data_IF_685185722677
#
_entry.id   IF_685185722677
#
_cell.length_a   1.000
_cell.length_b   1.000
_cell.length_c   1.000
_cell.angle_alpha   90.00
_cell.angle_beta   90.00
_cell.angle_gamma   90.00
#
_symmetry.space_group_name_H-M   'P 1'
#
loop_
_entity.id
_entity.type
_entity.pdbx_description
1 polymer ?
#
# COMPACT_ATOMS: atom_id res chain seq x y z
N UNK A 1 -8.37 -9.82 -22.46
CA UNK A 1 -6.60 -9.20 -22.95
C UNK A 1 -5.98 -8.98 -21.66
N UNK A 2 -5.79 -9.84 -20.68
CA UNK A 2 -5.35 -9.34 -19.30
C UNK A 2 -3.57 -9.12 -19.24
N UNK A 3 -2.87 -8.06 -18.65
CA UNK A 3 -3.49 -7.98 -17.29
C UNK A 3 -1.99 -8.90 -16.44
N UNK A 4 -1.02 -8.09 -16.91
CA UNK A 4 0.37 -8.88 -16.16
C UNK A 4 0.37 -8.88 -14.75
N UNK A 5 0.31 -9.74 -13.69
CA UNK A 5 0.60 -10.66 -12.50
C UNK A 5 2.22 -10.48 -12.76
N UNK A 6 3.09 -9.73 -11.75
CA UNK A 6 4.08 -9.95 -10.97
C UNK A 6 4.07 -10.76 -9.70
N UNK A 7 3.92 -11.85 -9.62
CA UNK A 7 4.91 -12.61 -8.89
C UNK A 7 5.90 -13.45 -9.41
N UNK A 8 7.17 -13.48 -8.99
CA UNK A 8 7.93 -14.63 -8.30
C UNK A 8 9.43 -14.29 -8.06
N UNK A 9 10.15 -14.96 -7.33
CA UNK A 9 11.16 -15.16 -6.35
C UNK A 9 11.25 -16.31 -7.76
N UNK A 10 13.12 -15.76 -7.50
CA UNK A 10 13.96 -17.21 -7.99
C UNK A 10 15.23 -16.52 -7.36
N UNK A 11 15.91 -17.91 -7.28
CA UNK A 11 17.62 -18.12 -6.78
C UNK A 11 18.02 -18.50 -7.72
N UNK A 12 19.17 -17.72 -8.35
CA UNK A 12 20.80 -18.54 -8.92
C UNK A 12 20.23 -19.49 -10.04
N UNK A 13 21.26 -19.72 -11.23
CA UNK A 13 22.54 -20.88 -11.30
C UNK A 13 23.10 -20.37 -12.51
N UNK A 14 24.86 -20.46 -12.40
CA UNK A 14 25.72 -19.83 -12.82
C UNK A 14 25.88 -20.37 -14.30
N UNK A 15 26.69 -19.61 -15.31
CA UNK A 15 26.94 -20.18 -16.54
C UNK A 15 28.62 -19.81 -16.57
N UNK A 16 29.30 -20.52 -17.29
CA UNK A 16 31.10 -20.63 -17.74
C UNK A 16 31.79 -20.05 -19.04
N UNK A 17 32.23 -19.17 -18.82
CA UNK A 17 33.55 -19.05 -20.39
C UNK A 17 33.06 -19.96 -21.03
N UNK A 18 33.93 -19.25 -22.49
CA UNK A 18 35.11 -19.66 -22.74
C UNK A 18 35.75 -18.66 -23.84
N UNK A 19 37.35 -18.35 -23.62
CA UNK A 19 38.69 -17.77 -24.30
C UNK A 19 37.92 -18.27 -25.78
N UNK A 20 38.76 -17.42 -27.06
CA UNK A 20 40.23 -17.09 -26.98
C UNK A 20 40.16 -16.71 -28.49
N UNK A 21 41.17 -15.14 -28.90
CA UNK A 21 41.88 -15.62 -30.28
C UNK A 21 42.02 -14.04 -31.05
N UNK A 22 43.57 -13.60 -31.26
CA UNK A 22 43.74 -12.72 -31.97
C UNK A 22 44.26 -13.07 -33.37
N UNK A 23 44.68 -12.27 -34.40
CA UNK A 23 45.31 -11.46 -34.01
C UNK A 23 45.80 -10.30 -35.37
N UNK A 24 46.90 -9.21 -35.14
CA UNK A 24 48.04 -8.31 -35.92
C UNK A 24 47.34 -7.60 -37.12
N UNK A 25 47.60 -6.17 -37.55
CA UNK A 25 48.89 -5.59 -37.67
C UNK A 25 48.52 -4.55 -37.92
N UNK A 26 50.00 -3.35 -37.17
CA UNK A 26 50.60 -1.98 -37.33
C UNK A 26 50.06 -0.83 -38.19
N UNK A 27 50.54 0.89 -37.69
CA UNK A 27 51.62 1.15 -38.12
C UNK A 27 51.33 2.84 -37.19
N UNK A 28 52.74 3.00 -36.66
CA UNK A 28 53.11 4.40 -36.32
C UNK A 28 52.59 5.43 -35.55
N UNK A 29 53.93 5.99 -34.07
CA UNK A 29 54.38 7.25 -34.24
C UNK A 29 54.13 8.42 -33.80
N UNK A 30 53.47 8.44 -32.48
CA UNK A 30 53.91 10.11 -32.17
C UNK A 30 54.40 10.16 -30.94
N UNK A 31 55.18 10.73 -30.22
CA UNK A 31 56.03 11.41 -29.03
C UNK A 31 55.34 11.04 -27.54
N UNK A 32 55.41 10.39 -26.48
CA UNK A 32 55.21 10.70 -25.38
C UNK A 32 55.19 11.78 -24.91
N UNK A 33 53.57 11.97 -24.56
CA UNK A 33 53.22 12.83 -24.32
C UNK A 33 53.49 12.33 -22.33
N UNK A 34 54.06 13.30 -21.59
CA UNK A 34 54.37 13.12 -19.62
C UNK A 34 52.83 13.13 -19.51
N UNK A 35 52.72 11.74 -19.87
CA UNK A 35 51.59 11.51 -18.56
C UNK A 35 51.69 11.85 -16.92
N UNK A 36 51.51 13.17 -16.32
CA UNK A 36 51.18 13.46 -15.55
C UNK A 36 50.39 12.02 -14.83
N UNK A 37 51.00 11.61 -14.06
CA UNK A 37 50.25 10.43 -13.21
C UNK A 37 49.13 11.61 -12.01
N UNK A 38 48.26 11.92 -12.13
CA UNK A 38 47.15 12.12 -11.77
C UNK A 38 47.75 10.84 -10.37
N UNK A 39 47.73 11.42 -9.04
CA UNK A 39 47.88 10.72 -7.74
C UNK A 39 46.34 10.23 -7.85
N UNK A 40 46.25 8.78 -8.17
CA UNK A 40 44.41 8.02 -8.03
C UNK A 40 44.69 8.64 -5.92
N UNK A 41 43.48 9.43 -6.07
CA UNK A 41 42.74 9.82 -4.73
C UNK A 41 42.54 8.58 -4.34
N UNK A 42 43.06 8.43 -3.52
CA UNK A 42 42.34 6.92 -2.42
C UNK A 42 40.98 7.36 -1.81
N UNK A 43 40.45 6.85 -1.55
CA UNK A 43 39.16 7.03 -1.20
C UNK A 43 39.36 7.83 -0.11
N UNK A 44 38.98 9.59 -0.53
CA UNK A 44 39.37 10.30 0.16
C UNK A 44 37.86 10.25 1.68
N UNK A 45 38.54 11.27 2.42
CA UNK A 45 36.73 10.83 3.34
C UNK A 45 35.87 12.07 3.11
N UNK A 46 34.48 11.37 3.39
CA UNK A 46 33.87 12.42 2.44
C UNK A 46 33.40 13.20 3.70
N UNK A 47 33.69 14.48 3.38
CA UNK A 47 33.50 15.17 4.94
C UNK A 47 31.64 15.89 4.72
N UNK A 48 30.93 15.11 3.63
CA UNK A 48 29.49 15.24 3.82
C UNK A 48 28.98 14.18 4.72
N UNK A 49 29.52 13.33 5.46
CA UNK A 49 29.31 12.56 5.90
C UNK A 49 28.17 12.57 7.12
N UNK A 50 27.61 12.25 7.24
CA UNK A 50 25.91 12.51 8.23
C UNK A 50 26.10 11.77 9.69
N UNK A 51 26.45 12.07 10.72
CA UNK A 51 26.48 11.71 11.59
C UNK A 51 25.22 12.16 12.78
N UNK A 52 24.39 11.08 13.16
CA UNK A 52 23.24 10.72 14.17
C UNK A 52 23.73 10.88 15.26
N UNK A 53 23.27 12.22 16.33
CA UNK A 53 23.71 11.68 17.65
C UNK A 53 22.54 11.14 18.21
N UNK A 54 23.01 9.81 18.86
CA UNK A 54 21.82 8.74 19.28
C UNK A 54 21.53 9.15 20.65
N UNK A 55 21.97 10.38 21.34
CA UNK A 55 21.89 11.23 23.01
C UNK A 55 20.58 11.94 22.72
N UNK A 56 20.58 12.68 21.40
CA UNK A 56 19.61 13.40 20.99
C UNK A 56 18.34 13.12 20.12
N UNK A 57 18.04 11.40 20.30
CA UNK A 57 17.14 10.91 19.87
C UNK A 57 15.45 11.00 20.98
N UNK A 58 14.70 11.59 20.82
CA UNK A 58 13.32 11.78 21.35
C UNK A 58 12.26 10.57 21.24
N UNK A 59 11.35 10.65 22.74
CA UNK A 59 10.62 9.65 22.36
C UNK A 59 9.48 9.81 21.83
N UNK A 60 8.54 8.90 21.22
CA UNK A 60 7.29 8.99 20.25
C UNK A 60 6.25 10.41 20.99
N UNK A 61 6.45 10.52 22.31
CA UNK A 61 6.09 11.44 22.74
C UNK A 61 6.40 12.68 22.76
N UNK A 62 7.11 13.18 22.46
CA UNK A 62 7.98 14.41 22.68
C UNK A 62 7.43 14.76 20.60
N UNK A 63 7.69 13.63 19.59
CA UNK A 63 7.07 13.85 18.58
C UNK A 63 6.15 14.45 18.79
N UNK A 64 4.79 13.61 19.38
CA UNK A 64 3.72 14.10 19.47
C UNK A 64 3.35 15.72 20.11
N UNK A 65 3.64 15.98 20.85
CA UNK A 65 4.37 17.48 21.40
C UNK A 65 3.66 18.77 20.38
N UNK A 66 5.43 18.30 19.51
CA UNK A 66 5.56 19.11 18.28
C UNK A 66 4.69 19.34 16.91
N UNK A 67 3.58 17.69 16.81
CA UNK A 67 2.53 17.97 16.25
C UNK A 67 1.65 18.47 16.53
N UNK A 68 1.41 18.90 17.86
CA UNK A 68 0.52 19.64 18.32
C UNK A 68 -0.48 20.87 17.35
N UNK A 69 0.79 21.53 16.73
CA UNK A 69 0.41 22.99 16.05
C UNK A 69 0.39 23.18 14.65
N UNK A 70 0.45 21.68 14.47
CA UNK A 70 0.25 21.12 12.80
C UNK A 70 -1.55 21.41 12.18
N UNK A 71 -1.70 21.45 11.12
CA UNK A 71 -3.18 21.38 10.57
C UNK A 71 -3.39 19.88 9.66
N UNK A 72 -1.97 19.68 9.74
CA UNK A 72 -1.93 18.33 8.76
C UNK A 72 -0.65 18.00 9.22
N UNK A 73 -1.09 16.67 9.15
CA UNK A 73 0.64 15.48 9.55
C UNK A 73 0.36 14.44 8.43
N UNK A 74 1.16 14.28 7.85
CA UNK A 74 1.67 13.20 6.51
C UNK A 74 2.21 12.31 7.18
N UNK A 75 2.02 11.28 7.40
CA UNK A 75 2.71 9.61 7.76
C UNK A 75 2.74 8.79 6.73
N UNK A 76 4.34 8.85 5.99
CA UNK A 76 3.82 8.46 5.12
C UNK A 76 4.46 6.53 5.83
N UNK A 77 4.02 5.48 5.00
CA UNK A 77 3.95 4.34 5.54
C UNK A 77 4.89 3.12 4.14
N UNK A 78 5.23 1.63 4.56
CA UNK A 78 5.65 0.75 3.87
C UNK A 78 3.79 0.03 4.51
N UNK A 79 3.04 -0.26 3.07
CA UNK A 79 1.54 -0.88 3.65
C UNK A 79 1.33 -2.46 4.29
N UNK A 80 2.88 -2.83 4.26
CA UNK A 80 2.84 -3.97 4.68
C UNK A 80 3.54 -4.51 6.18
N UNK A 81 3.76 -3.12 6.71
CA UNK A 81 4.59 -2.99 7.60
C UNK A 81 3.70 -3.01 9.05
N UNK A 82 3.11 -3.56 9.93
CA UNK A 82 2.49 -3.88 11.03
C UNK A 82 2.68 -2.75 12.02
N UNK A 83 4.42 -2.66 12.74
CA UNK A 83 5.11 -1.38 13.03
C UNK A 83 4.70 -0.03 12.48
N UNK A 84 4.82 0.28 11.31
CA UNK A 84 4.80 1.82 10.79
C UNK A 84 2.91 1.78 11.11
N UNK A 85 2.25 1.35 11.00
CA UNK A 85 0.85 1.47 11.24
C UNK A 85 0.51 1.39 12.60
N UNK A 86 1.17 0.68 13.80
CA UNK A 86 1.14 1.00 15.53
C UNK A 86 1.74 2.29 15.46
N UNK A 87 2.67 2.71 15.09
CA UNK A 87 3.10 4.26 15.27
C UNK A 87 2.14 5.56 14.33
N UNK A 88 1.43 4.57 13.70
CA UNK A 88 0.11 6.18 13.15
C UNK A 88 -0.89 5.93 14.05
N UNK A 89 -1.22 4.83 14.90
CA UNK A 89 -2.28 4.46 15.83
C UNK A 89 -1.88 5.21 17.28
N UNK A 90 -0.11 5.19 17.28
CA UNK A 90 0.18 5.85 18.68
C UNK A 90 0.21 7.95 18.46
N UNK A 91 0.26 8.15 17.13
CA UNK A 91 0.32 9.07 16.78
C UNK A 91 -0.87 10.01 17.00
N UNK A 92 -2.05 9.33 16.22
CA UNK A 92 -3.26 9.94 16.51
C UNK A 92 -3.65 9.86 17.78
N UNK A 93 -3.77 8.69 18.71
CA UNK A 93 -4.17 8.58 19.80
C UNK A 93 -3.68 9.86 20.93
N UNK A 94 -2.29 10.05 20.35
CA UNK A 94 -1.34 11.11 21.40
C UNK A 94 -1.86 12.37 21.09
N UNK A 95 -2.23 12.71 19.61
CA UNK A 95 -2.77 13.97 19.32
C UNK A 95 -4.49 14.03 19.71
N UNK A 96 -5.21 12.99 19.61
CA UNK A 96 -6.47 13.08 20.36
C UNK A 96 -6.47 13.50 21.97
N UNK A 97 -5.55 12.46 22.77
CA UNK A 97 -5.96 12.54 23.92
C UNK A 97 -5.02 13.74 24.88
N UNK A 98 -5.10 14.32 23.92
CA UNK A 98 -4.37 16.04 24.12
C UNK A 98 -5.35 16.88 23.60
N UNK A 99 -6.62 16.55 23.38
CA UNK A 99 -8.03 17.28 23.05
C UNK A 99 -7.66 18.29 21.71
N UNK A 100 -7.12 17.26 20.98
CA UNK A 100 -7.11 18.00 19.57
C UNK A 100 -8.36 17.59 18.23
N UNK A 101 -9.11 17.90 18.09
CA UNK A 101 -10.26 17.43 17.10
C UNK A 101 -9.45 17.27 15.82
N UNK A 102 -9.24 15.35 15.67
CA UNK A 102 -8.68 14.78 14.58
C UNK A 102 -9.18 14.14 13.91
N UNK A 103 -9.14 14.04 12.66
CA UNK A 103 -9.51 13.49 11.49
C UNK A 103 -8.48 12.80 11.26
N UNK A 104 -8.57 11.46 10.59
CA UNK A 104 -7.73 10.71 9.35
C UNK A 104 -8.20 10.50 7.89
N UNK A 105 -6.95 11.11 7.44
CA UNK A 105 -7.43 10.80 6.10
C UNK A 105 -6.53 9.44 5.79
N UNK A 106 -7.31 8.87 5.19
CA UNK A 106 -6.34 7.20 4.02
C UNK A 106 -6.68 7.04 2.87
N UNK A 107 -5.32 7.03 2.24
CA UNK A 107 -5.20 6.57 0.79
C UNK A 107 -6.22 5.22 0.28
N UNK A 108 -6.21 4.38 1.12
CA UNK A 108 -6.88 3.19 0.57
C UNK A 108 -8.27 2.99 0.68
N UNK A 109 -9.20 3.89 1.43
CA UNK A 109 -10.10 4.61 0.98
C UNK A 109 -10.31 5.39 -0.28
N UNK A 110 -11.41 4.87 -1.58
CA UNK A 110 -12.12 5.67 -2.54
C UNK A 110 -13.18 6.34 -2.26
N UNK A 111 -13.31 8.10 -2.87
CA UNK A 111 -14.09 8.99 -2.37
C UNK A 111 -14.99 8.43 -2.28
N UNK A 112 -15.91 7.76 -3.39
CA UNK A 112 -17.25 7.09 -3.33
C UNK A 112 -17.53 6.63 -2.22
N UNK A 113 -16.89 5.75 -1.53
CA UNK A 113 -17.46 5.07 -0.11
C UNK A 113 -17.38 6.31 0.97
N UNK A 114 -17.27 7.09 1.15
CA UNK A 114 -17.28 8.51 2.08
C UNK A 114 -18.00 7.65 3.09
N UNK A 115 -19.83 7.76 2.65
CA UNK A 115 -20.73 7.09 3.32
C UNK A 115 -20.54 6.05 4.15
N UNK A 116 -19.57 4.87 3.69
CA UNK A 116 -19.80 4.03 4.15
C UNK A 116 -18.85 3.93 5.33
N UNK A 117 -17.89 5.46 5.16
CA UNK A 117 -16.79 5.27 6.23
C UNK A 117 -17.31 6.22 7.39
N UNK A 118 -18.16 7.14 6.89
CA UNK A 118 -19.30 7.97 8.15
C UNK A 118 -20.26 6.87 8.81
N UNK A 119 -20.98 6.20 8.11
CA UNK A 119 -21.89 5.01 8.80
C UNK A 119 -21.09 3.87 9.69
N UNK A 120 -20.17 3.47 9.69
CA UNK A 120 -18.91 2.68 10.20
C UNK A 120 -18.58 3.29 11.62
N UNK A 121 -18.50 4.85 11.44
CA UNK A 121 -17.86 5.70 12.95
C UNK A 121 -18.64 5.79 13.49
N UNK A 122 -20.37 6.41 12.97
CA UNK A 122 -21.58 6.37 13.71
C UNK A 122 -21.94 4.82 14.55
N UNK A 123 -21.60 4.16 14.29
CA UNK A 123 -21.91 2.78 14.42
C UNK A 123 -23.07 1.99 13.69
N UNK A 124 -23.42 2.39 12.38
CA UNK A 124 -24.07 1.89 11.56
C UNK A 124 -23.85 0.89 10.94
N UNK A 125 -23.22 0.91 10.80
CA UNK A 125 -22.35 -0.35 10.21
C UNK A 125 -21.43 -1.39 10.76
N UNK A 126 -21.25 -2.37 10.16
CA UNK A 126 -20.54 -3.37 10.75
C UNK A 126 -19.20 -3.37 10.39
N UNK A 127 -17.26 -3.67 11.03
CA UNK A 127 -16.62 -4.01 10.51
C UNK A 127 -16.42 -4.60 9.47
N UNK A 128 -17.47 -5.79 8.67
CA UNK A 128 -17.32 -6.63 7.90
C UNK A 128 -18.21 -6.14 7.13
N UNK A 129 -19.35 -5.11 7.38
CA UNK A 129 -20.13 -4.90 5.92
C UNK A 129 -19.06 -3.82 5.39
N UNK A 130 -18.43 -2.89 6.63
CA UNK A 130 -17.58 -1.75 5.89
C UNK A 130 -16.58 -2.47 4.80
N UNK A 131 -16.17 -3.78 4.82
CA UNK A 131 -14.74 -4.19 4.36
C UNK A 131 -15.96 -4.69 2.80
N UNK A 132 -16.66 -4.87 3.03
CA UNK A 132 -17.57 -5.37 1.96
C UNK A 132 -17.87 -4.50 1.05
N UNK A 133 -18.70 -3.55 1.47
CA UNK A 133 -19.70 -2.15 1.02
C UNK A 133 -18.29 -0.99 -0.13
N UNK A 134 -17.09 -1.03 0.99
CA UNK A 134 -15.94 -0.21 0.15
C UNK A 134 -14.66 -1.34 -0.76
N UNK A 135 -15.39 -2.70 -0.85
CA UNK A 135 -14.73 -3.76 -1.77
C UNK A 135 -13.32 -3.50 -1.41
N UNK A 136 -12.86 -3.54 -0.24
CA UNK A 136 -11.73 -3.25 0.43
C UNK A 136 -10.12 -4.48 0.12
N UNK A 137 -10.95 -5.58 -0.15
CA UNK A 137 -10.20 -6.58 -0.67
C UNK A 137 -9.99 -6.79 -2.29
N UNK A 138 -11.17 -6.50 -3.08
CA UNK A 138 -10.69 -6.16 -4.21
C UNK A 138 -9.80 -5.06 -4.74
N UNK A 139 -9.78 -3.78 -4.19
CA UNK A 139 -9.15 -2.51 -4.34
C UNK A 139 -7.80 -2.59 -3.60
N UNK A 140 -7.89 -2.89 -2.15
CA UNK A 140 -6.78 -2.27 -1.43
C UNK A 140 -6.06 -3.50 -1.35
N UNK A 141 -6.18 -4.68 -1.30
CA UNK A 141 -6.01 -6.25 -1.35
C UNK A 141 -4.43 -6.09 -0.23
N UNK A 142 -3.95 -5.61 0.91
CA UNK A 142 -3.57 -5.81 1.52
C UNK A 142 -4.33 -5.97 3.01
N UNK A 143 -3.48 -6.94 4.26
CA UNK A 143 -4.36 -7.56 5.12
C UNK A 143 -4.90 -6.59 6.42
N UNK A 144 -6.39 -6.60 5.73
CA UNK A 144 -7.31 -5.33 6.95
C UNK A 144 -6.24 -5.19 8.37
N UNK A 145 -6.15 -6.56 8.73
CA UNK A 145 -5.50 -6.27 10.37
C UNK A 145 -4.25 -5.11 10.50
N UNK A 146 -3.73 -4.89 9.39
CA UNK A 146 -2.38 -4.02 9.38
C UNK A 146 -3.15 -2.78 9.97
N UNK A 147 -4.14 -1.96 9.87
CA UNK A 147 -5.10 -1.03 9.99
C UNK A 147 -6.51 -0.79 10.63
N UNK A 148 -6.53 -1.91 11.19
CA UNK A 148 -7.80 -2.21 12.25
C UNK A 148 -7.87 -1.86 13.55
N UNK A 149 -6.51 -1.64 13.85
CA UNK A 149 -6.06 -1.29 15.06
C UNK A 149 -7.01 0.52 14.83
N UNK A 150 -6.02 1.42 14.49
CA UNK A 150 -6.73 2.95 14.16
C UNK A 150 -8.27 2.79 13.27
N UNK A 151 -8.45 2.06 12.34
CA UNK A 151 -10.38 2.20 12.43
C UNK A 151 -10.93 2.31 13.15
N UNK A 152 -10.40 0.88 14.42
CA UNK A 152 -11.14 0.65 15.88
C UNK A 152 -10.89 1.61 16.72
N UNK A 153 -10.15 2.64 16.79
CA UNK A 153 -9.87 3.41 17.62
C UNK A 153 -10.50 4.60 17.33
N UNK A 154 -10.67 4.83 16.28
CA UNK A 154 -11.86 6.10 15.38
C UNK A 154 -13.01 5.60 15.78
N UNK A 155 -13.85 4.62 15.56
CA UNK A 155 -14.61 4.13 15.57
C UNK A 155 -15.14 4.54 17.03
N UNK A 156 -14.17 3.85 17.92
CA UNK A 156 -14.55 3.82 19.40
C UNK A 156 -14.53 5.55 19.49
N UNK A 157 -13.57 6.23 19.46
CA UNK A 157 -14.01 7.93 19.40
C UNK A 157 -14.47 8.62 18.92
N UNK A 158 -15.40 8.42 17.99
CA UNK A 158 -16.05 9.07 16.64
C UNK A 158 -14.72 10.21 15.56
N UNK A 159 -13.81 9.77 15.59
CA UNK A 159 -13.00 10.44 14.57
C UNK A 159 -13.28 10.47 13.38
N UNK A 160 -13.19 10.98 12.69
CA UNK A 160 -13.75 11.51 11.15
C UNK A 160 -12.69 10.50 10.50
N UNK A 161 -13.29 9.55 9.47
CA UNK A 161 -12.61 8.92 8.23
C UNK A 161 -12.78 9.46 7.18
N UNK A 162 -11.75 9.68 6.44
CA UNK A 162 -11.66 10.66 5.40
C UNK A 162 -11.37 9.70 3.96
N UNK A 163 -11.99 9.25 3.41
CA UNK A 163 -11.98 8.36 1.69
C UNK A 163 -11.04 9.71 1.06
N UNK A 164 -9.60 9.70 0.57
CA UNK A 164 -8.99 10.12 -0.10
C UNK A 164 -8.98 10.01 -1.40
N UNK A 165 -8.71 8.72 -2.19
CA UNK A 165 -8.14 8.30 -3.29
C UNK A 165 -9.46 8.32 -4.13
N UNK A 166 -9.48 8.91 -5.20
CA UNK A 166 -9.54 8.46 -6.33
C UNK A 166 -10.39 7.18 -6.71
N UNK A 167 -11.61 7.02 -7.67
CA UNK A 167 -12.06 5.88 -7.95
C UNK A 167 -11.13 5.23 -8.97
N UNK A 168 -10.97 3.41 -8.33
CA UNK A 168 -9.89 2.96 -9.10
C UNK A 168 -10.39 2.86 -10.93
N UNK A 169 -11.10 3.29 -11.17
CA UNK A 169 -11.66 2.80 -12.21
C UNK A 169 -11.08 4.30 -13.20
N UNK A 170 -11.02 5.21 -12.55
CA UNK A 170 -10.65 6.37 -13.36
C UNK A 170 -8.81 6.22 -13.73
N UNK A 171 -8.41 5.80 -12.50
CA UNK A 171 -6.83 5.55 -12.48
C UNK A 171 -6.39 4.53 -13.18
N UNK A 172 -7.45 3.55 -13.48
CA UNK A 172 -6.78 2.31 -14.14
C UNK A 172 -7.26 2.41 -16.01
N UNK A 173 -8.15 3.36 -16.35
CA UNK A 173 -8.61 3.91 -17.37
C UNK A 173 -7.38 4.90 -18.09
N UNK A 174 -6.87 5.59 -16.83
CA UNK A 174 -5.70 6.69 -17.52
C UNK A 174 -4.29 5.62 -17.32
N UNK A 175 -4.29 4.10 -16.73
CA UNK A 175 -3.07 3.98 -16.98
C UNK A 175 -2.98 3.33 -18.42
N UNK A 176 -4.59 2.88 -18.70
CA UNK A 176 -4.01 2.63 -20.20
C UNK A 176 -4.03 3.60 -21.19
N UNK A 177 -5.06 4.94 -21.22
CA UNK A 177 -5.04 5.68 -22.19
C UNK A 177 -4.55 6.75 -22.37
N UNK A 178 -4.36 6.97 -20.99
CA UNK A 178 -3.74 8.35 -20.57
C UNK A 178 -4.98 9.54 -20.00
N UNK A 179 -4.73 10.32 -19.27
CA UNK A 179 -5.62 11.31 -18.93
C UNK A 179 -7.25 12.17 -19.87
N UNK A 180 -6.25 11.85 -21.33
CA UNK A 180 -7.42 12.45 -22.53
C UNK A 180 -8.67 11.12 -22.86
N UNK A 181 -7.80 9.87 -22.29
CA UNK A 181 -8.74 8.66 -22.50
C UNK A 181 -10.51 9.18 -21.76
N UNK A 182 -10.70 10.12 -20.55
CA UNK A 182 -11.29 10.10 -20.00
C UNK A 182 -12.61 10.63 -20.52
N UNK A 183 -14.07 10.02 -19.94
CA UNK A 183 -15.04 10.67 -20.78
C UNK A 183 -15.25 11.96 -19.99
N UNK A 184 -15.95 13.09 -20.53
CA UNK A 184 -16.38 14.50 -19.64
C UNK A 184 -16.72 14.54 -18.32
N UNK A 185 -17.41 12.87 -18.03
CA UNK A 185 -17.99 12.56 -16.75
C UNK A 185 -16.81 12.29 -15.85
N UNK A 186 -16.04 11.52 -16.06
CA UNK A 186 -15.04 10.98 -15.70
C UNK A 186 -14.00 12.04 -15.46
N UNK A 187 -13.99 12.77 -16.46
CA UNK A 187 -12.67 14.35 -16.12
C UNK A 187 -13.75 15.26 -15.30
N UNK A 188 -14.80 15.49 -14.90
CA UNK A 188 -15.42 15.88 -13.81
C UNK A 188 -14.97 15.39 -12.25
N UNK A 189 -14.86 14.03 -12.80
CA UNK A 189 -14.34 13.63 -11.06
C UNK A 189 -13.04 13.62 -10.72
N UNK A 190 -12.22 14.09 -11.43
CA UNK A 190 -10.47 14.61 -11.19
C UNK A 190 -10.61 15.99 -10.85
N UNK A 191 -9.21 16.21 -10.22
CA UNK A 191 -9.06 17.86 -9.87
C UNK A 191 -8.98 18.59 -10.78
N UNK A 192 -9.44 19.40 -11.48
CA UNK A 192 -9.26 20.14 -12.67
C UNK A 192 -8.09 20.65 -12.48
N UNK A 193 -7.18 21.27 -11.81
CA UNK A 193 -5.67 21.66 -11.87
C UNK A 193 -5.23 20.20 -11.18
N UNK A 194 -4.28 20.25 -12.68
CA UNK A 194 -2.41 18.87 -12.21
C UNK A 194 -1.88 19.68 -12.72
N UNK A 195 -1.19 19.46 -11.64
CA UNK A 195 0.50 20.13 -11.68
C UNK A 195 1.29 19.34 -12.02
N UNK A 196 1.83 19.12 -13.40
CA UNK A 196 2.59 18.33 -14.48
C UNK A 196 4.28 19.19 -14.47
N UNK A 197 4.24 20.13 -13.54
CA UNK A 197 5.42 20.88 -13.85
C UNK A 197 6.37 21.21 -12.53
N UNK A 198 6.84 19.70 -12.39
CA UNK A 198 7.60 19.25 -11.37
C UNK A 198 8.81 18.48 -11.77
N UNK A 199 10.04 18.95 -12.23
CA UNK A 199 11.07 18.57 -13.12
C UNK A 199 11.58 17.34 -12.37
N UNK A 200 11.65 17.75 -10.72
CA UNK A 200 12.43 16.91 -9.90
C UNK A 200 11.18 15.37 -9.19
N UNK A 201 10.04 15.83 -9.16
CA UNK A 201 9.41 14.69 -9.17
C UNK A 201 9.13 13.62 -10.12
N UNK A 202 9.13 14.56 -11.37
CA UNK A 202 9.17 13.50 -12.87
C UNK A 202 10.43 12.69 -12.49
N UNK A 203 11.91 13.16 -12.06
CA UNK A 203 12.80 12.52 -12.30
C UNK A 203 13.01 11.31 -10.78
N UNK A 204 12.66 11.97 -9.70
CA UNK A 204 12.08 10.29 -9.33
C UNK A 204 11.18 9.09 -9.60
N UNK A 205 10.11 9.46 -10.07
CA UNK A 205 9.26 8.77 -10.16
C UNK A 205 9.15 7.75 -11.74
N UNK A 206 10.63 8.91 -12.34
CA UNK A 206 11.13 7.90 -13.78
C UNK A 206 12.27 6.72 -13.22
N UNK A 207 12.84 7.16 -11.55
CA UNK A 207 13.68 6.18 -10.97
C UNK A 207 12.67 5.18 -10.38
N UNK A 208 11.66 5.27 -10.11
CA UNK A 208 10.64 4.17 -9.14
C UNK A 208 10.55 3.73 -10.42
N UNK A 209 9.52 3.75 -11.88
CA UNK A 209 9.18 3.34 -12.64
C UNK A 209 10.63 2.29 -13.30
N UNK A 210 11.69 2.77 -13.31
CA UNK A 210 12.73 1.92 -13.77
C UNK A 210 13.13 0.69 -12.83
N UNK A 211 13.26 0.59 -11.36
CA UNK A 211 12.95 -0.40 -10.74
C UNK A 211 11.91 -1.13 -10.58
N UNK A 212 11.04 -1.11 -10.89
CA UNK A 212 9.96 -2.05 -11.46
C UNK A 212 9.80 -2.65 -12.46
N UNK A 213 9.76 -4.37 -12.56
CA UNK A 213 9.58 -4.79 -13.75
C UNK A 213 8.62 -4.51 -14.04
N UNK A 214 8.38 -3.71 -15.41
CA UNK A 214 7.43 -3.14 -16.43
C UNK A 214 7.50 -4.18 -17.59
N UNK A 215 5.99 -4.35 -17.90
CA UNK A 215 5.45 -5.36 -19.30
C UNK A 215 6.45 -4.23 -20.28
N UNK A 216 6.70 -4.86 -21.46
CA UNK A 216 7.58 -3.86 -22.90
C UNK A 216 6.49 -2.90 -23.18
N UNK A 217 5.35 -2.85 -23.07
CA UNK A 217 4.13 -2.02 -23.33
C UNK A 217 3.99 -0.91 -22.50
N UNK A 218 4.78 -0.95 -21.19
CA UNK A 218 4.51 -0.14 -20.04
C UNK A 218 4.82 1.44 -20.71
N UNK A 219 3.97 2.44 -20.32
CA UNK A 219 4.08 4.03 -20.45
C UNK A 219 4.40 4.61 -19.41
N UNK A 220 5.52 5.32 -18.97
CA UNK A 220 6.12 6.30 -18.11
C UNK A 220 5.13 7.58 -18.09
N UNK A 221 4.28 7.96 -18.91
CA UNK A 221 3.88 8.70 -18.96
C UNK A 221 2.61 8.62 -18.65
N UNK A 222 1.95 7.38 -18.54
CA UNK A 222 0.84 6.98 -18.34
C UNK A 222 0.91 6.45 -16.49
N UNK A 223 1.81 5.81 -16.08
CA UNK A 223 2.70 6.02 -14.87
C UNK A 223 2.42 7.15 -14.39
N UNK A 224 3.44 8.24 -14.89
CA UNK A 224 3.07 9.47 -14.54
C UNK A 224 1.61 10.05 -14.10
N UNK A 225 1.10 9.81 -15.29
CA UNK A 225 -0.52 10.77 -14.80
C UNK A 225 -1.32 9.82 -14.03
N UNK A 226 -0.77 8.62 -13.53
CA UNK A 226 -1.88 7.85 -12.84
C UNK A 226 -1.44 8.24 -11.07
N UNK A 227 0.07 8.91 -10.81
CA UNK A 227 0.55 9.27 -10.35
C UNK A 227 0.30 10.72 -9.58
N UNK A 228 0.02 11.39 -10.30
CA UNK A 228 -0.45 13.10 -10.59
C UNK A 228 -1.70 12.67 -10.10
N UNK A 229 -2.96 12.17 -10.94
CA UNK A 229 -3.84 12.08 -10.71
C UNK A 229 -4.25 11.46 -8.81
N UNK A 230 -3.70 10.35 -8.18
CA UNK A 230 -3.45 9.62 -7.33
C UNK A 230 -3.43 11.20 -6.32
N UNK A 231 -2.00 12.12 -6.05
CA UNK A 231 -1.54 12.67 -5.00
C UNK A 231 -2.43 13.86 -5.64
N UNK A 232 -3.09 14.45 -6.44
CA UNK A 232 -3.76 15.59 -6.60
C UNK A 232 -5.27 15.36 -6.18
N UNK A 233 -5.76 14.50 -6.14
CA UNK A 233 -6.76 13.93 -5.83
C UNK A 233 -7.42 13.64 -4.48
N UNK A 234 -5.99 13.52 -3.59
CA UNK A 234 -5.95 12.75 -2.22
C UNK A 234 -5.65 14.10 -1.51
N UNK A 235 -4.93 15.61 -2.52
CA UNK A 235 -4.76 16.53 -2.06
C UNK A 235 -5.70 17.72 -1.93
N UNK A 236 -6.76 17.13 -2.93
CA UNK A 236 -7.71 18.33 -3.09
C UNK A 236 -8.84 17.86 -2.52
N UNK A 237 -8.87 16.71 -2.21
CA UNK A 237 -9.70 15.88 -0.53
C UNK A 237 -9.27 16.11 0.46
N UNK A 238 -8.40 16.16 0.90
CA UNK A 238 -7.74 16.79 2.26
C UNK A 238 -8.04 18.32 2.46
N UNK A 239 -7.81 18.94 1.63
CA UNK A 239 -8.32 20.67 1.25
C UNK A 239 -9.29 20.80 1.60
N UNK A 240 -10.43 20.09 0.36
CA UNK A 240 -12.13 20.48 0.88
C UNK A 240 -12.41 20.65 2.18
N UNK A 241 -12.10 19.12 2.83
CA UNK A 241 -11.90 18.76 4.23
C UNK A 241 -11.64 19.95 4.91
N UNK A 242 -10.30 20.49 5.37
CA UNK A 242 -9.72 20.81 6.01
C UNK A 242 -10.36 22.55 6.02
N UNK A 243 -10.92 22.46 4.70
CA UNK A 243 -11.40 24.13 4.48
C UNK A 243 -12.79 24.33 4.93
N UNK A 244 -13.41 22.68 5.36
CA UNK A 244 -15.04 22.64 5.99
C UNK A 244 -14.71 22.56 7.70
N UNK A 245 -13.94 22.04 7.94
CA UNK A 245 -13.05 22.30 9.41
C UNK A 245 -11.82 22.86 10.21
N UNK A 246 -11.87 23.94 9.57
CA UNK A 246 -11.06 24.98 10.21
C UNK A 246 -10.41 24.84 11.69
N UNK A 247 -11.04 24.37 12.54
CA UNK A 247 -10.38 23.90 14.18
C UNK A 247 -9.72 22.67 14.05
N UNK A 248 -9.93 21.42 12.88
CA UNK A 248 -9.84 19.92 12.92
C UNK A 248 -8.45 19.62 12.36
N UNK A 249 -7.55 19.12 13.16
CA UNK A 249 -6.35 18.67 12.48
C UNK A 249 -6.78 17.01 11.75
N UNK A 250 -5.94 17.26 10.73
CA UNK A 250 -6.24 16.16 9.55
C UNK A 250 -4.82 15.33 9.41
N UNK A 251 -4.64 14.16 9.88
CA UNK A 251 -3.72 13.11 10.06
C UNK A 251 -3.73 12.57 8.58
N UNK A 252 -3.24 12.39 7.59
CA UNK A 252 -3.16 11.82 6.15
C UNK A 252 -1.89 10.77 6.57
N UNK A 253 -2.81 9.27 6.47
CA UNK A 253 -1.94 8.23 6.41
C UNK A 253 -1.93 7.56 4.58
N UNK A 254 -0.45 7.37 4.73
CA UNK A 254 -0.39 7.44 2.70
C UNK A 254 0.85 6.32 2.21
N UNK A 255 1.16 5.84 1.46
CA UNK A 255 2.40 5.10 1.24
C UNK A 255 3.39 6.60 1.22
N UNK A 256 4.55 5.83 1.22
CA UNK A 256 5.81 6.94 1.89
C UNK A 256 6.22 7.80 0.27
N UNK A 257 5.92 7.02 -1.29
CA UNK A 257 6.24 7.83 -2.04
C UNK A 257 5.53 8.96 -2.36
N UNK A 258 4.11 9.10 -1.41
CA UNK A 258 3.16 9.81 -1.74
C UNK A 258 3.50 11.22 -1.22
N UNK A 259 4.40 11.00 -0.11
CA UNK A 259 4.65 11.83 0.87
C UNK A 259 5.92 12.39 1.32
N UNK A 260 6.92 11.28 0.78
CA UNK A 260 8.87 11.74 1.02
C UNK A 260 9.10 13.54 0.38
N UNK A 261 9.95 13.81 0.98
CA UNK A 261 10.21 15.09 0.31
C UNK A 261 9.77 16.36 -0.02
N UNK A 262 8.37 16.22 0.61
CA UNK A 262 7.39 17.24 0.82
C UNK A 262 6.76 17.54 -0.77
N UNK A 263 7.08 16.06 -1.21
CA UNK A 263 6.36 16.07 -2.81
C UNK A 263 5.51 14.82 -2.67
N UNK A 264 4.62 14.97 -4.02
CA UNK A 264 3.50 14.48 -4.09
C UNK A 264 1.80 14.89 -3.58
N UNK A 265 1.30 14.49 -2.17
CA UNK A 265 0.09 15.28 -1.20
C UNK A 265 0.38 16.33 -0.88
N UNK A 266 1.68 16.55 -0.26
CA UNK A 266 1.83 17.50 0.97
C UNK A 266 2.48 18.92 0.37
N UNK A 267 2.84 18.72 -1.39
CA UNK A 267 3.33 20.13 -2.08
C UNK A 267 2.07 20.57 -3.01
N UNK A 268 1.07 19.20 -2.92
CA UNK A 268 -0.47 19.78 -3.41
C UNK A 268 -1.40 20.13 -2.32
N UNK A 269 -1.22 20.07 -1.65
CA UNK A 269 -2.12 20.64 -0.48
C UNK A 269 -1.44 21.67 0.05
N UNK A 270 -0.08 22.22 -0.59
CA UNK A 270 0.50 23.54 0.27
C UNK A 270 0.09 24.14 -0.87
N UNK A 271 -0.13 24.17 -2.03
CA UNK A 271 -0.55 24.75 -2.98
C UNK A 271 -1.98 25.42 -2.95
N UNK A 272 -2.70 24.56 -2.64
CA UNK A 272 -3.78 25.00 -2.62
C UNK A 272 -4.39 25.62 -0.69
N UNK A 273 -4.06 25.32 -0.12
CA UNK A 273 -3.89 25.79 1.39
C UNK A 273 -2.62 25.68 2.25
N UNK A 274 -1.99 26.93 2.48
CA UNK A 274 -0.80 27.59 3.15
C UNK A 274 -0.94 27.32 5.00
N UNK A 275 -1.07 26.42 5.36
CA UNK A 275 -1.08 25.69 6.68
C UNK A 275 0.01 25.42 7.09
N UNK A 276 0.46 25.50 8.50
CA UNK A 276 1.21 24.86 9.30
C UNK A 276 0.84 23.13 8.88
N UNK A 277 2.10 22.27 8.66
CA UNK A 277 2.11 20.78 7.84
C UNK A 277 3.07 20.48 8.94
N UNK A 278 3.46 18.61 9.02
CA UNK A 278 4.29 18.43 9.24
C UNK A 278 4.61 16.88 8.50
N UNK A 279 5.80 16.41 8.24
CA UNK A 279 5.49 15.01 7.47
C UNK A 279 6.45 14.38 8.45
N UNK A 280 5.91 12.77 8.58
CA UNK A 280 6.69 11.82 9.62
C UNK A 280 7.12 10.44 8.84
N UNK A 281 8.29 10.14 8.76
CA UNK A 281 8.38 9.15 8.16
C UNK A 281 9.02 7.57 8.61
N UNK A 282 8.75 6.86 8.18
CA UNK A 282 9.34 4.99 8.43
C UNK A 282 11.00 5.78 8.54
N UNK A 283 12.14 5.29 9.09
CA UNK A 283 13.27 5.65 8.60
C UNK A 283 14.18 4.30 8.63
N UNK A 284 13.42 2.86 8.72
CA UNK A 284 13.42 1.82 8.64
C UNK A 284 13.89 1.78 6.75
N UNK A 285 15.24 1.05 6.47
CA UNK A 285 15.27 0.35 5.42
C UNK A 285 15.48 1.29 4.27
N UNK A 286 15.73 2.67 4.69
CA UNK A 286 15.86 3.81 3.93
C UNK A 286 17.38 4.13 4.19
N UNK A 287 18.30 4.73 2.98
CA UNK A 287 19.38 5.77 3.48
C UNK A 287 18.61 6.94 4.74
N UNK A 288 19.78 7.36 5.33
CA UNK A 288 19.33 8.58 6.11
C UNK A 288 19.73 9.96 4.89
N UNK A 289 18.26 10.06 4.73
CA UNK A 289 18.28 11.53 4.09
C UNK A 289 17.60 12.31 5.09
N UNK A 290 18.36 13.87 5.33
CA UNK A 290 17.62 14.61 6.14
C UNK A 290 16.82 15.81 5.38
N UNK A 291 16.36 15.13 3.52
CA UNK A 291 15.41 16.41 2.81
C UNK A 291 14.32 15.38 3.10
N UNK A 292 14.10 14.04 3.63
CA UNK A 292 13.02 13.24 3.12
C UNK A 292 11.52 13.71 4.25
N UNK A 293 12.09 13.88 5.15
CA UNK A 293 11.04 14.32 6.16
C UNK A 293 11.33 15.20 7.11
N UNK A 294 9.99 15.56 8.00
CA UNK A 294 10.69 16.30 8.97
C UNK A 294 10.94 15.53 10.42
N UNK A 295 10.64 14.34 10.55
CA UNK A 295 10.58 13.05 11.61
C UNK A 295 11.26 11.92 10.64
N UNK A 296 11.75 11.24 11.17
CA UNK A 296 12.33 9.66 10.92
C UNK A 296 12.09 9.05 12.23
N UNK A 297 11.54 8.10 12.04
CA UNK A 297 10.53 6.94 13.16
C UNK A 297 12.06 5.52 12.69
N UNK A 298 12.11 5.25 13.94
CA UNK A 298 12.99 3.56 14.48
C UNK A 298 12.64 3.04 14.87
N UNK A 299 10.84 2.37 14.43
CA UNK A 299 10.84 1.49 15.18
C UNK A 299 10.70 0.11 15.68
N UNK A 300 10.79 -0.47 16.10
CA UNK A 300 11.47 -2.27 16.33
C UNK A 300 10.35 -2.66 15.42
N UNK A 301 10.56 -4.09 14.69
CA UNK A 301 9.97 -4.61 14.03
C UNK A 301 8.59 -5.96 14.67
N UNK A 302 7.48 -5.22 14.60
CA UNK A 302 6.36 -5.70 14.68
C UNK A 302 5.70 -6.92 13.98
N UNK A 303 5.84 -8.23 13.68
CA UNK A 303 5.19 -9.59 13.27
C UNK A 303 3.43 -9.45 13.66
N UNK A 304 2.78 -8.64 12.13
CA UNK A 304 1.47 -9.58 12.37
C UNK A 304 1.26 -10.38 12.62
N UNK A 305 0.36 -10.70 13.71
CA UNK A 305 0.18 -11.84 14.21
C UNK A 305 -0.82 -12.84 13.22
N UNK A 306 -0.25 -13.90 12.89
CA UNK A 306 -0.59 -15.16 11.63
C UNK A 306 -2.46 -15.50 12.24
N UNK A 307 -3.10 -15.50 10.78
CA UNK A 307 -3.98 -15.92 10.91
C UNK A 307 -4.04 -17.60 10.49
N UNK A 308 -5.23 -18.08 10.86
CA UNK A 308 -5.32 -19.42 10.47
C UNK A 308 -5.87 -20.13 8.62
N UNK A 309 -5.06 -20.57 8.60
CA UNK A 309 -5.08 -20.65 6.91
C UNK A 309 -5.73 -22.21 6.57
N UNK A 310 -6.58 -22.18 5.50
CA UNK A 310 -7.35 -23.46 5.29
C UNK A 310 -6.05 -24.27 4.07
N UNK A 311 -4.67 -23.37 3.58
CA UNK A 311 -4.59 -23.91 2.50
C UNK A 311 -5.12 -24.33 1.67
N UNK A 312 -5.96 -23.55 1.03
CA UNK A 312 -6.73 -23.75 -0.68
C UNK A 312 -5.94 -22.78 -1.45
N UNK A 313 -6.24 -23.21 -2.71
CA UNK A 313 -5.92 -22.21 -3.88
C UNK A 313 -7.11 -22.35 -4.43
N UNK A 314 -7.65 -20.82 -4.43
CA UNK A 314 -8.96 -20.45 -4.96
C UNK A 314 -9.21 -20.10 -6.62
N UNK A 315 -9.94 -20.32 -7.71
CA UNK A 315 -10.18 -20.23 -8.55
C UNK A 315 -11.70 -18.89 -8.46
N UNK A 316 -11.18 -17.49 -8.21
CA UNK A 316 -12.11 -16.31 -8.17
C UNK A 316 -12.69 -15.94 -9.43
N UNK A 317 -12.58 -16.82 -10.61
CA UNK A 317 -13.01 -16.08 -11.63
C UNK A 317 -14.21 -17.02 -12.26
N UNK A 318 -14.18 -18.10 -12.11
CA UNK A 318 -15.37 -19.10 -12.20
C UNK A 318 -16.82 -18.94 -11.27
N UNK A 319 -17.73 -19.24 -12.56
CA UNK A 319 -19.37 -18.55 -11.50
C UNK A 319 -19.82 -19.44 -11.17
N UNK A 320 -20.92 -19.13 -10.65
CA UNK A 320 -21.25 -20.35 -9.95
C UNK A 320 -21.68 -19.83 -8.14
N UNK A 321 -22.73 -20.67 -7.77
CA UNK A 321 -22.72 -20.22 -6.24
C UNK A 321 -21.18 -20.76 -5.20
N UNK A 322 -20.95 -19.58 -4.67
CA UNK A 322 -19.68 -19.99 -3.42
C UNK A 322 -18.13 -20.08 -4.41
N UNK A 323 -17.03 -19.75 -3.58
CA UNK A 323 -15.49 -19.89 -4.47
C UNK A 323 -15.20 -21.05 -4.60
N UNK A 324 -14.71 -21.54 -5.68
CA UNK A 324 -14.02 -22.85 -6.46
C UNK A 324 -12.93 -22.95 -5.76
N UNK A 325 -12.17 -23.83 -5.71
CA UNK A 325 -11.11 -24.74 -5.12
C UNK A 325 -10.39 -25.19 -6.70
N UNK A 326 -9.17 -24.60 -6.99
CA UNK A 326 -8.51 -24.97 -8.15
C UNK A 326 -7.27 -25.70 -7.65
N UNK A 327 -7.08 -25.67 -6.04
CA UNK A 327 -5.79 -26.69 -5.99
C UNK A 327 -5.45 -26.25 -4.33
N UNK A 328 -4.35 -26.86 -3.74
CA UNK A 328 -4.14 -26.68 -2.55
C UNK A 328 -2.55 -26.61 -2.40
N UNK A 329 -2.58 -25.87 -1.02
CA UNK A 329 -0.94 -25.65 -0.71
C UNK A 329 -0.21 -27.16 -0.17
N UNK A 330 0.97 -27.06 -0.40
CA UNK A 330 1.59 -28.28 0.60
C UNK A 330 1.22 -28.67 1.50
N UNK A 331 0.87 -28.18 2.12
CA UNK A 331 0.13 -27.81 4.01
C UNK A 331 -0.90 -27.57 3.63
N UNK A 332 -1.80 -28.50 3.79
CA UNK A 332 -3.46 -27.88 3.53
C UNK A 332 -4.49 -28.23 5.01
N UNK A 333 -5.33 -27.74 5.54
CA UNK A 333 -5.92 -28.42 6.30
C UNK A 333 -6.99 -28.89 5.65
N UNK A 334 -7.85 -28.25 4.72
CA UNK A 334 -9.10 -28.46 3.94
C UNK A 334 -8.36 -29.47 2.67
N UNK A 335 -7.68 -30.05 1.94
CA UNK A 335 -7.56 -30.80 1.97
C UNK A 335 -6.93 -32.84 2.86
N UNK A 336 -6.64 -31.83 4.27
CA UNK A 336 -6.51 -32.96 5.54
C UNK A 336 -7.89 -33.40 5.41
N UNK A 337 -8.94 -32.45 5.28
CA UNK A 337 -10.65 -33.07 5.83
C UNK A 337 -11.04 -33.68 5.37
N UNK A 338 -10.70 -33.40 3.64
CA UNK A 338 -11.45 -34.30 2.73
C UNK A 338 -12.00 -33.31 1.89
N UNK A 339 -12.03 -31.68 1.77
CA UNK A 339 -12.50 -30.99 0.39
C UNK A 339 -11.59 -31.42 -0.71
N UNK A 340 -11.59 -31.04 -1.85
CA UNK A 340 -11.30 -31.54 -3.29
C UNK A 340 -11.08 -30.63 -4.27
N UNK A 341 -10.03 -30.54 -4.98
CA UNK A 341 -10.57 -29.73 -6.38
C UNK A 341 -11.79 -29.32 -6.58
N UNK A 342 -12.30 -28.54 -7.36
CA UNK A 342 -13.58 -28.25 -7.87
C UNK A 342 -15.05 -28.43 -6.82
N UNK A 343 -14.51 -28.63 -5.74
CA UNK A 343 -15.21 -28.08 -4.77
C UNK A 343 -15.73 -26.36 -4.29
N UNK A 344 -16.96 -25.94 -4.18
CA UNK A 344 -16.84 -24.59 -3.81
C UNK A 344 -17.26 -24.27 -2.47
N UNK A 345 -16.80 -23.44 -2.06
CA UNK A 345 -16.78 -23.16 -0.40
C UNK A 345 -18.02 -21.95 -0.24
N UNK A 346 -18.86 -22.54 -0.31
CA UNK A 346 -20.35 -21.33 0.81
C UNK A 346 -20.42 -21.11 1.67
N UNK A 347 -19.92 -21.90 3.40
CA UNK A 347 -19.68 -20.99 3.97
C UNK A 347 -18.54 -21.52 4.87
N UNK A 348 -18.04 -21.14 5.92
CA UNK A 348 -16.83 -21.12 6.86
C UNK A 348 -17.29 -20.59 8.34
N UNK A 349 -17.22 -20.71 8.97
CA UNK A 349 -18.43 -20.96 10.71
C UNK A 349 -19.82 -20.14 9.95
N UNK A 350 -20.19 -19.47 10.74
CA UNK A 350 -21.50 -18.88 10.46
C UNK A 350 -21.47 -17.81 9.11
N UNK A 351 -20.27 -17.35 8.64
CA UNK A 351 -20.27 -16.56 7.42
C UNK A 351 -20.95 -17.41 5.70
N UNK A 352 -21.76 -16.84 5.46
CA UNK A 352 -21.71 -17.67 4.08
C UNK A 352 -20.90 -16.95 3.19
N UNK A 353 -20.41 -17.77 1.75
CA UNK A 353 -19.23 -17.42 1.27
C UNK A 353 -19.82 -17.28 -0.43
N UNK A 354 -20.03 -15.88 -1.13
CA UNK A 354 -20.31 -15.32 -2.11
C UNK A 354 -19.28 -14.86 -2.71
N UNK A 355 -17.82 -14.85 -2.38
CA UNK A 355 -17.10 -14.06 -2.82
C UNK A 355 -15.19 -14.16 -2.15
N UNK A 356 -14.24 -13.51 -2.62
CA UNK A 356 -13.26 -13.73 -2.33
C UNK A 356 -13.02 -13.14 -0.97
N UNK A 357 -13.63 -11.93 -0.75
CA UNK A 357 -14.30 -10.86 0.51
C UNK A 357 -14.12 -11.60 1.52
N UNK A 358 -15.51 -12.31 1.57
CA UNK A 358 -16.24 -12.90 2.46
C UNK A 358 -14.78 -14.31 3.34
N UNK A 359 -14.47 -15.06 2.50
CA UNK A 359 -13.35 -15.82 2.61
C UNK A 359 -12.53 -15.03 3.63
N UNK A 360 -11.97 -13.99 3.10
CA UNK A 360 -10.74 -12.96 4.01
C UNK A 360 -11.85 -12.65 5.09
N UNK A 361 -12.67 -12.23 5.40
CA UNK A 361 -13.75 -11.95 6.39
C UNK A 361 -13.92 -12.58 7.75
N UNK A 362 -14.01 -14.13 7.19
CA UNK A 362 -14.57 -15.01 7.81
C UNK A 362 -13.53 -15.82 8.82
N UNK A 363 -12.07 -15.51 7.77
CA UNK A 363 -10.99 -15.91 8.67
C UNK A 363 -10.24 -14.71 9.38
N UNK A 364 -10.21 -13.37 9.27
CA UNK A 364 -9.29 -12.65 9.59
C UNK A 364 -9.22 -12.58 11.16
N UNK A 365 -9.93 -13.29 12.09
CA UNK A 365 -10.05 -13.56 13.61
C UNK A 365 -9.20 -14.98 14.13
N UNK A 366 -9.24 -15.83 12.78
CA UNK A 366 -8.68 -16.99 12.86
C UNK A 366 -7.33 -17.38 13.33
N UNK A 367 -7.24 -18.24 14.00
CA UNK A 367 -5.11 -19.31 14.60
C UNK A 367 -5.07 -20.23 13.64
N UNK A 368 -3.49 -20.26 13.57
CA UNK A 368 -3.26 -21.27 13.20
C UNK A 368 -3.85 -22.67 14.34
N UNK A 369 -3.72 -23.16 13.84
CA UNK A 369 -4.35 -24.83 14.60
C UNK A 369 -6.00 -24.38 15.10
N UNK A 370 -6.67 -23.35 14.96
CA UNK A 370 -8.05 -23.17 15.37
C UNK A 370 -9.07 -24.86 14.33
N UNK A 371 -9.81 -25.13 15.10
CA UNK A 371 -11.19 -25.86 13.67
C UNK A 371 -11.72 -25.17 13.18
N UNK A 372 -12.14 -25.39 12.15
CA UNK A 372 -13.43 -24.47 12.23
C UNK A 372 -14.37 -25.48 10.70
N UNK A 373 -15.48 -25.39 11.03
CA UNK A 373 -16.69 -25.21 10.42
C UNK A 373 -16.60 -25.02 9.03
N UNK A 374 -16.52 -25.73 7.71
CA UNK A 374 -17.19 -25.19 6.09
C UNK A 374 -17.47 -26.14 5.78
N UNK A 375 -18.49 -25.36 5.27
CA UNK A 375 -19.57 -26.18 3.99
C UNK A 375 -18.87 -25.64 2.31
N UNK A 376 -18.79 -26.65 2.05
CA UNK A 376 -18.52 -26.56 0.12
C UNK A 376 -19.73 -27.19 -0.22
N UNK A 377 -20.24 -26.79 -1.64
CA UNK A 377 -20.98 -27.42 -3.06
C UNK A 377 -20.33 -28.24 -3.63
N UNK A 378 -20.19 -30.07 -4.03
CA UNK A 378 -19.61 -30.58 -4.66
C UNK A 378 -20.64 -31.31 -5.67
N UNK A 379 -19.92 -31.32 -7.29
CA UNK A 379 -21.17 -31.95 -7.67
C UNK A 379 -19.91 -33.15 -8.22
N UNK A 380 -20.63 -34.11 -8.38
CA UNK A 380 -20.45 -35.29 -8.43
C UNK A 380 -20.74 -35.92 -10.03
N UNK A 381 -19.50 -36.83 -10.59
CA UNK A 381 -19.55 -37.41 -11.86
C UNK A 381 -21.33 -38.07 -12.39
N UNK A 382 -22.17 -38.49 -11.19
CA UNK A 382 -23.92 -39.05 -11.26
C UNK A 382 -24.32 -38.05 -10.29
N UNK A 383 -24.92 -37.27 -10.15
CA UNK A 383 -26.36 -36.99 -9.53
C UNK A 383 -26.19 -35.40 -9.66
N UNK A 384 -27.12 -34.54 -8.86
CA UNK A 384 -26.69 -33.21 -8.62
C UNK A 384 -26.02 -32.66 -7.65
N UNK A 385 -25.41 -31.59 -7.60
CA UNK A 385 -24.76 -30.80 -6.59
C UNK A 385 -25.20 -30.89 -4.99
N UNK A 386 -24.16 -31.40 -4.48
CA UNK A 386 -24.25 -32.22 -2.75
C UNK A 386 -23.99 -30.91 -1.98
N UNK A 387 -24.59 -30.48 -1.02
CA UNK A 387 -23.50 -29.99 -0.24
C UNK A 387 -22.85 -30.75 1.30
N UNK A 388 -21.50 -30.58 1.37
CA UNK A 388 -20.72 -31.41 2.30
C UNK A 388 -19.80 -30.38 3.39
N UNK A 389 -19.80 -30.79 4.89
CA UNK A 389 -19.56 -29.92 5.49
C UNK A 389 -18.75 -30.69 6.24
N UNK A 390 -17.51 -30.16 6.58
CA UNK A 390 -15.77 -30.51 7.08
C UNK A 390 -15.38 -29.62 8.13
N UNK A 391 -14.73 -30.32 9.20
CA UNK A 391 -14.42 -29.71 10.54
C UNK A 391 -12.96 -29.44 9.75
N UNK A 392 -12.00 -28.55 9.77
CA UNK A 392 -10.80 -28.06 9.18
C UNK A 392 -10.05 -27.36 10.28
N UNK A 393 -8.54 -27.93 10.44
CA UNK A 393 -7.84 -27.56 11.37
C UNK A 393 -7.27 -26.66 10.33
N UNK A 394 -7.36 -25.57 10.70
CA UNK A 394 -6.83 -24.28 9.89
C UNK A 394 -4.88 -24.46 10.21
N UNK A 395 -3.98 -23.88 9.07
CA UNK A 395 -2.62 -24.32 9.18
C UNK A 395 -1.77 -22.89 10.02
#
# INVERSE_FOLDING_TARGET
MPGANASSAAAGSASPHPEQGAPMANHAGMPPAETAIHPATGPGMDPATKVLDLSSLGELDGLIKQLVDKRVVFIGESHDRYEDHLNQLEIIRGLHERGKPVAIGMEFFQQPFQDKLDAYIAGDLSEEALLRETEYFERWRFDYRLYRPILRYAREHGLPLIALNLPREITEKVGDGGIASLSPAEAAMIPSEIDREAPSYRAHLQRVFEMHPNGDDASFEHFLEVQLLWDEGMAERAVRWLQANPESQLIVLAGAGHVEYGRGIPSRVKRRLDVPMSIVMSGQQRPLDPEMADFLLYPQPVGLPKTGLMGVMLDTDSEGQGVAIQGFAQQSGARDAGVKEGDRIIEIGDTSIDSYADIRIALMDSRPGQQMPIAVLRDPLVGGAEQLSFDVTLK
#
